data_IF_408164368099
#
_entry.id   IF_408164368099
#
_cell.length_a   1.000
_cell.length_b   1.000
_cell.length_c   1.000
_cell.angle_alpha   90.00
_cell.angle_beta   90.00
_cell.angle_gamma   90.00
#
_symmetry.space_group_name_H-M   'P 1'
#
loop_
_entity.id
_entity.type
_entity.pdbx_description
1 polymer ?
#
# COMPACT_ATOMS: atom_id res chain seq x y z
N UNK A 1 -23.30 11.52 12.42
CA UNK A 1 -21.38 11.54 12.82
C UNK A 1 -21.07 10.03 12.20
N UNK A 2 -20.67 9.79 11.29
CA UNK A 2 -19.56 8.93 10.76
C UNK A 2 -19.00 8.29 12.31
N UNK A 3 -18.77 6.97 12.68
CA UNK A 3 -17.84 6.79 13.46
C UNK A 3 -16.48 6.56 12.68
N UNK A 4 -15.57 6.90 13.49
CA UNK A 4 -14.32 6.85 13.52
C UNK A 4 -13.70 5.53 13.03
N UNK A 5 -12.97 5.17 11.74
CA UNK A 5 -12.78 3.81 11.77
C UNK A 5 -12.00 3.20 12.73
N UNK A 6 -12.16 1.77 13.24
CA UNK A 6 -11.29 1.00 13.95
C UNK A 6 -10.25 0.14 13.42
N UNK A 7 -9.90 -0.02 11.74
CA UNK A 7 -8.46 -0.06 11.58
C UNK A 7 -8.59 0.57 9.72
N UNK A 8 -7.13 0.68 9.16
CA UNK A 8 -7.13 0.65 8.24
C UNK A 8 -6.30 -0.50 7.70
N UNK A 9 -6.69 -1.24 6.28
CA UNK A 9 -5.95 -1.83 5.67
C UNK A 9 -5.45 -1.25 4.63
N UNK A 10 -3.82 -1.48 3.93
CA UNK A 10 -3.35 -1.09 2.72
C UNK A 10 -2.97 -2.13 1.92
N UNK A 11 -3.25 -2.39 0.88
CA UNK A 11 -3.09 -3.84 0.14
C UNK A 11 -2.22 -3.58 -0.98
N UNK A 12 -0.86 -4.44 -1.06
CA UNK A 12 -0.20 -4.63 -1.97
C UNK A 12 0.31 -3.17 -2.73
N UNK A 13 0.51 -1.87 -1.49
CA UNK A 13 1.37 -1.13 -1.91
C UNK A 13 2.82 -1.20 -2.14
N UNK A 14 3.07 -2.02 -2.94
CA UNK A 14 4.10 -2.22 -3.44
C UNK A 14 4.96 -1.45 -4.23
N UNK A 15 6.09 -1.89 -4.44
CA UNK A 15 6.91 -0.33 -5.57
C UNK A 15 6.80 -1.24 -6.66
N UNK A 16 6.50 -2.13 -7.21
CA UNK A 16 6.03 -3.11 -8.38
C UNK A 16 4.40 -2.63 -8.80
N UNK A 17 3.90 -2.01 -8.14
CA UNK A 17 2.53 -2.12 -8.58
C UNK A 17 2.83 -0.15 -8.88
N UNK A 18 3.73 0.58 -7.74
CA UNK A 18 3.52 2.11 -7.31
C UNK A 18 4.47 2.58 -8.00
N UNK A 19 5.85 2.27 -8.69
CA UNK A 19 7.31 3.11 -9.04
C UNK A 19 7.30 1.70 -10.70
N UNK A 20 7.77 2.51 -11.10
CA UNK A 20 8.71 2.82 -12.64
C UNK A 20 7.54 2.50 -13.98
N UNK A 21 8.04 1.81 -14.55
CA UNK A 21 7.09 1.80 -16.12
C UNK A 21 5.56 0.84 -16.25
N UNK A 22 6.03 -0.12 -15.17
CA UNK A 22 4.67 -0.95 -14.69
C UNK A 22 3.93 -0.63 -13.79
N UNK A 23 4.12 0.70 -13.56
CA UNK A 23 3.17 1.73 -12.09
C UNK A 23 1.38 1.61 -12.68
N UNK A 24 0.63 1.36 -11.81
CA UNK A 24 -0.76 1.21 -11.78
C UNK A 24 -1.02 2.82 -12.43
N UNK A 25 -2.18 2.82 -13.14
CA UNK A 25 -2.89 4.92 -13.88
C UNK A 25 -2.44 5.58 -12.37
N UNK A 26 -2.40 6.42 -12.26
CA UNK A 26 -2.45 7.47 -10.90
C UNK A 26 -1.60 7.25 -9.82
N UNK A 27 -0.18 6.19 -10.12
CA UNK A 27 -0.01 5.81 -8.61
C UNK A 27 0.90 6.84 -7.47
N UNK A 28 0.91 7.99 -8.18
CA UNK A 28 1.29 9.44 -7.35
C UNK A 28 0.27 9.89 -6.72
N UNK A 29 -1.30 9.82 -7.11
CA UNK A 29 -2.26 10.17 -6.76
C UNK A 29 -2.65 8.89 -5.55
N UNK A 30 -2.50 7.57 -6.05
CA UNK A 30 -2.91 6.96 -5.43
C UNK A 30 -1.71 6.82 -3.57
N UNK A 31 -0.21 6.98 -4.05
CA UNK A 31 0.32 7.36 -3.00
C UNK A 31 -0.15 8.28 -2.03
N UNK A 32 0.02 9.48 -2.62
CA UNK A 32 -0.92 10.63 -1.74
C UNK A 32 -2.58 10.74 -1.18
N UNK A 33 -2.95 9.76 -1.49
CA UNK A 33 -4.00 9.25 -0.89
C UNK A 33 -4.46 8.20 0.51
N UNK A 34 -3.13 7.30 0.04
CA UNK A 34 -2.72 6.12 0.84
C UNK A 34 -2.09 6.85 2.08
N UNK A 35 -1.23 8.01 2.41
CA UNK A 35 -1.01 9.12 3.03
C UNK A 35 -1.58 9.62 4.38
N UNK A 36 -2.65 10.43 3.32
CA UNK A 36 -3.80 10.97 3.57
C UNK A 36 -4.29 10.05 4.59
N UNK A 37 -4.71 9.24 4.29
CA UNK A 37 -5.83 7.98 5.01
C UNK A 37 -5.16 7.39 6.34
N UNK A 38 -3.65 7.22 5.90
CA UNK A 38 -2.86 6.21 6.96
C UNK A 38 -2.87 7.29 8.12
N UNK A 39 -2.47 8.65 7.56
CA UNK A 39 -1.93 9.75 8.85
C UNK A 39 -3.28 10.15 9.51
N UNK A 40 -4.39 9.51 9.10
CA UNK A 40 -6.16 9.80 9.54
C UNK A 40 -6.07 8.86 10.47
N UNK A 41 -6.21 7.16 10.11
CA UNK A 41 -5.64 6.37 10.77
C UNK A 41 -4.91 6.65 12.54
N UNK A 42 -3.89 6.81 11.85
CA UNK A 42 -2.95 6.63 13.12
C UNK A 42 -3.48 7.93 14.19
N UNK A 43 -3.74 8.98 13.91
CA UNK A 43 -4.16 10.18 14.78
C UNK A 43 -5.66 9.24 15.82
N UNK A 44 -6.26 8.90 14.85
CA UNK A 44 -7.62 8.15 15.48
C UNK A 44 -6.95 7.10 16.43
N UNK A 45 -6.10 6.53 16.42
CA UNK A 45 -5.36 5.47 16.81
C UNK A 45 -6.14 4.08 16.71
N UNK A 46 -6.35 4.22 15.22
CA UNK A 46 -6.85 3.32 14.23
C UNK A 46 -5.73 1.93 14.24
N UNK A 47 -6.53 0.53 14.06
CA UNK A 47 -5.11 -0.27 13.92
C UNK A 47 -4.90 -0.03 12.38
N UNK A 48 -3.37 -0.55 12.09
CA UNK A 48 -2.95 -0.28 11.02
C UNK A 48 -2.54 -1.54 10.68
N UNK A 49 -2.53 -2.37 9.39
CA UNK A 49 -1.90 -3.17 8.80
C UNK A 49 -1.81 -3.02 7.25
N UNK A 50 -0.63 -3.17 7.08
CA UNK A 50 -0.09 -3.43 5.70
C UNK A 50 0.07 -4.91 5.03
N UNK A 51 -0.77 -5.20 3.64
CA UNK A 51 -0.74 -6.96 3.64
C UNK A 51 -0.08 -6.38 2.45
N UNK A 52 0.75 -7.31 1.93
CA UNK A 52 1.81 -7.56 1.09
C UNK A 52 1.67 -8.96 0.17
N UNK A 53 1.56 -8.66 -1.15
CA UNK A 53 1.98 -10.04 -2.16
C UNK A 53 3.36 -10.49 -2.21
N UNK A 54 3.31 -11.89 -1.87
CA UNK A 54 4.28 -12.43 -1.96
C UNK A 54 4.17 -13.04 -3.84
N UNK A 55 4.58 -12.55 -4.14
CA UNK A 55 4.63 -12.89 -6.14
C UNK A 55 5.12 -14.54 -6.60
N UNK A 56 4.64 -15.46 -7.49
CA UNK A 56 5.31 -16.20 -7.91
C UNK A 56 7.13 -16.52 -8.29
N UNK A 57 7.98 -17.33 -8.05
CA UNK A 57 9.09 -17.45 -8.69
C UNK A 57 9.48 -16.51 -10.17
N UNK A 58 9.96 -15.52 -10.21
CA UNK A 58 10.46 -14.80 -11.54
C UNK A 58 9.13 -13.89 -11.97
N UNK A 59 8.22 -13.57 -10.75
CA UNK A 59 7.51 -12.31 -11.11
C UNK A 59 7.81 -10.98 -10.65
N UNK A 60 7.82 -9.66 -10.79
CA UNK A 60 8.68 -8.75 -10.32
C UNK A 60 8.51 -8.41 -8.81
N UNK A 61 7.38 -9.10 -8.03
CA UNK A 61 6.85 -9.12 -6.54
C UNK A 61 7.24 -10.36 -6.45
N UNK A 62 7.87 -11.15 -6.45
CA UNK A 62 8.66 -12.44 -5.85
C UNK A 62 9.66 -12.15 -4.64
N UNK A 63 9.10 -12.43 -3.64
CA UNK A 63 10.09 -11.94 -2.43
C UNK A 63 11.42 -11.73 -3.07
N UNK A 64 11.98 -10.53 -2.03
CA UNK A 64 13.25 -10.06 -2.08
C UNK A 64 13.42 -9.37 -3.29
N UNK A 65 13.06 -9.36 -4.45
CA UNK A 65 13.18 -8.48 -5.90
C UNK A 65 12.54 -6.89 -5.50
N UNK A 66 13.28 -6.06 -6.46
CA UNK A 66 12.85 -4.64 -6.41
C UNK A 66 11.77 -4.18 -6.01
N UNK A 67 10.33 -5.06 -6.90
CA UNK A 67 8.90 -4.61 -7.27
C UNK A 67 8.42 -5.15 -6.10
N UNK A 68 8.55 -6.35 -5.19
CA UNK A 68 8.06 -6.97 -4.15
C UNK A 68 8.49 -5.85 -2.77
N UNK A 69 9.07 -5.03 -2.30
CA UNK A 69 9.02 -4.06 -1.12
C UNK A 69 8.33 -2.97 -1.07
N UNK A 70 8.04 -2.74 0.00
CA UNK A 70 7.12 -1.40 0.05
C UNK A 70 7.60 0.13 0.57
#
# INVERSE_FOLDING_TARGET
MRVPPTALLIIDAQQGLLDGEAAVPDAAGVIQRIGTVLAAARAAGALVVHLQHDGAAGTPDEPGRPGWFI
#
